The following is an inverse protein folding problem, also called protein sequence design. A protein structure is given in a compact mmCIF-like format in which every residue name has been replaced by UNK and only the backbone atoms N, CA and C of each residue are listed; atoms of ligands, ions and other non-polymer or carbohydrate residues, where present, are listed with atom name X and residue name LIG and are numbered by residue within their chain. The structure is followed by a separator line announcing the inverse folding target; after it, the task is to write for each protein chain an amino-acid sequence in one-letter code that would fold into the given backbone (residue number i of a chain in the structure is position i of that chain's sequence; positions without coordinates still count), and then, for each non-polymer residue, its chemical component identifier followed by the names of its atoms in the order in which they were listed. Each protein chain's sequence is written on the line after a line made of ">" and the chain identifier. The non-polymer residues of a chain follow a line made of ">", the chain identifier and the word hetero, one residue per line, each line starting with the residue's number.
data_IF_474308274466
#
_entry.id   IF_474308274466
#
_cell.length_a   1.000
_cell.length_b   1.000
_cell.length_c   1.000
_cell.angle_alpha   90.00
_cell.angle_beta   90.00
_cell.angle_gamma   90.00
#
_symmetry.space_group_name_H-M   'P 1'
#
loop_
_entity.id
_entity.type
_entity.pdbx_description
1 polymer ?
2 water ?
#
# COMPACT_ATOMS: atom_id res chain seq x y z
N UNK A 5 3.15 -19.07 -6.74
CA UNK A 5 3.85 -18.29 -7.80
C UNK A 5 3.17 -16.95 -8.05
N UNK A 6 2.28 -16.57 -7.15
CA UNK A 6 1.57 -15.29 -7.22
C UNK A 6 2.66 -14.28 -6.81
N UNK A 7 3.71 -14.81 -6.17
CA UNK A 7 4.84 -14.04 -5.68
C UNK A 7 5.68 -13.45 -6.80
N UNK A 8 5.48 -13.94 -8.02
CA UNK A 8 6.16 -13.37 -9.17
C UNK A 8 5.01 -12.46 -9.54
N UNK A 9 4.95 -11.94 -10.76
CA UNK A 9 3.86 -11.01 -11.03
C UNK A 9 4.37 -9.92 -10.07
N UNK A 10 4.94 -8.85 -10.62
CA UNK A 10 5.48 -7.76 -9.82
C UNK A 10 4.43 -7.01 -9.02
N UNK A 11 4.90 -6.25 -8.04
CA UNK A 11 4.09 -5.42 -7.16
C UNK A 11 3.48 -6.18 -6.03
N UNK A 12 3.34 -7.48 -6.18
CA UNK A 12 2.71 -8.22 -5.11
C UNK A 12 3.58 -8.69 -3.95
N UNK A 13 3.28 -8.06 -2.83
CA UNK A 13 3.86 -8.24 -1.52
C UNK A 13 3.44 -9.50 -0.82
N UNK A 14 4.05 -9.83 0.30
CA UNK A 14 3.78 -11.08 1.00
C UNK A 14 2.42 -11.10 1.62
N UNK A 15 1.87 -9.93 1.93
CA UNK A 15 0.57 -9.87 2.62
C UNK A 15 -0.57 -9.66 1.63
N UNK A 16 -0.20 -9.28 0.41
CA UNK A 16 -1.19 -9.03 -0.58
C UNK A 16 -1.55 -10.45 -1.03
N UNK A 17 -0.56 -11.27 -1.39
CA UNK A 17 -0.90 -12.61 -1.84
C UNK A 17 -1.53 -13.37 -0.70
N UNK A 18 -1.37 -12.87 0.53
CA UNK A 18 -1.99 -13.55 1.65
C UNK A 18 -3.48 -13.46 1.48
N UNK A 19 -4.02 -12.24 1.38
CA UNK A 19 -5.46 -12.14 1.22
C UNK A 19 -5.93 -12.46 -0.19
N UNK A 20 -5.07 -12.33 -1.20
CA UNK A 20 -5.54 -12.68 -2.53
C UNK A 20 -5.98 -14.13 -2.35
N UNK A 21 -5.08 -14.95 -1.82
CA UNK A 21 -5.41 -16.35 -1.58
C UNK A 21 -6.69 -16.49 -0.76
N UNK A 22 -6.82 -15.73 0.32
CA UNK A 22 -8.02 -15.86 1.12
C UNK A 22 -9.23 -15.64 0.26
N UNK A 23 -9.19 -14.64 -0.61
CA UNK A 23 -10.31 -14.36 -1.50
C UNK A 23 -10.54 -15.44 -2.57
N UNK A 24 -9.73 -16.50 -2.55
CA UNK A 24 -9.89 -17.57 -3.52
C UNK A 24 -9.19 -17.36 -4.83
N UNK A 25 -8.16 -16.53 -4.79
CA UNK A 25 -7.38 -16.19 -5.98
C UNK A 25 -5.92 -16.57 -5.77
N UNK A 26 -5.54 -17.80 -6.11
CA UNK A 26 -4.13 -18.18 -6.00
C UNK A 26 -3.66 -17.95 -7.45
N UNK A 27 -2.69 -18.71 -7.92
CA UNK A 27 -2.21 -18.59 -9.30
C UNK A 27 -2.48 -17.29 -10.10
N UNK A 28 -1.43 -16.70 -10.69
CA UNK A 28 -1.47 -15.48 -11.50
C UNK A 28 -2.57 -15.48 -12.58
N UNK A 29 -2.86 -16.65 -13.14
CA UNK A 29 -3.85 -16.78 -14.20
C UNK A 29 -5.29 -16.74 -13.67
N UNK A 30 -5.44 -16.83 -12.36
CA UNK A 30 -6.76 -16.80 -11.75
C UNK A 30 -7.14 -15.34 -11.56
N UNK A 31 -6.12 -14.53 -11.31
CA UNK A 31 -6.26 -13.10 -11.11
C UNK A 31 -6.17 -12.33 -12.40
N UNK A 32 -5.66 -12.96 -13.45
CA UNK A 32 -5.57 -12.24 -14.70
C UNK A 32 -6.92 -12.08 -15.38
N UNK A 33 -7.76 -13.10 -15.25
CA UNK A 33 -9.06 -13.01 -15.87
C UNK A 33 -10.21 -12.67 -14.93
N UNK A 34 -9.93 -11.89 -13.89
CA UNK A 34 -10.99 -11.41 -13.03
C UNK A 34 -10.53 -9.97 -12.91
N UNK A 35 -9.24 -9.79 -13.21
CA UNK A 35 -8.65 -8.47 -13.18
C UNK A 35 -8.56 -7.96 -11.77
N UNK A 36 -7.88 -6.83 -11.62
CA UNK A 36 -7.65 -6.15 -10.35
C UNK A 36 -8.86 -5.72 -9.51
N UNK A 37 -9.76 -4.96 -10.11
CA UNK A 37 -10.94 -4.48 -9.41
C UNK A 37 -11.71 -5.55 -8.68
N UNK A 38 -12.01 -6.62 -9.42
CA UNK A 38 -12.73 -7.75 -8.87
C UNK A 38 -11.95 -8.36 -7.72
N UNK A 39 -10.67 -8.61 -7.96
CA UNK A 39 -9.82 -9.19 -6.95
C UNK A 39 -9.84 -8.24 -5.76
N UNK A 40 -9.69 -6.96 -6.04
CA UNK A 40 -9.70 -5.92 -5.01
C UNK A 40 -10.93 -6.05 -4.12
N UNK A 41 -12.09 -5.96 -4.74
CA UNK A 41 -13.36 -6.07 -4.04
C UNK A 41 -13.41 -7.29 -3.14
N UNK A 42 -13.13 -8.46 -3.71
CA UNK A 42 -13.17 -9.71 -2.96
C UNK A 42 -12.38 -9.62 -1.63
N UNK A 43 -11.11 -9.25 -1.71
CA UNK A 43 -10.28 -9.13 -0.51
C UNK A 43 -10.80 -8.04 0.43
N UNK A 44 -11.45 -7.03 -0.13
CA UNK A 44 -12.00 -5.95 0.66
C UNK A 44 -13.16 -6.52 1.47
N UNK A 45 -13.88 -7.48 0.89
CA UNK A 45 -14.98 -8.13 1.58
C UNK A 45 -14.42 -8.65 2.89
N UNK A 46 -13.14 -9.05 2.87
CA UNK A 46 -12.47 -9.54 4.07
C UNK A 46 -11.95 -8.35 4.89
N UNK A 47 -10.82 -7.72 4.57
CA UNK A 47 -10.50 -6.56 5.40
C UNK A 47 -10.78 -5.27 4.68
N UNK A 48 -11.69 -4.53 5.29
CA UNK A 48 -12.14 -3.24 4.83
C UNK A 48 -10.94 -2.32 4.65
N UNK A 49 -9.82 -2.67 5.28
CA UNK A 49 -8.59 -1.88 5.24
C UNK A 49 -7.75 -1.89 3.96
N UNK A 50 -8.06 -2.78 3.02
CA UNK A 50 -7.30 -2.80 1.77
C UNK A 50 -7.41 -1.38 1.27
N UNK A 51 -6.64 -1.01 0.26
CA UNK A 51 -6.75 0.36 -0.18
C UNK A 51 -6.11 0.59 -1.52
N UNK A 52 -6.19 1.83 -1.98
CA UNK A 52 -5.63 2.26 -3.25
C UNK A 52 -4.30 1.61 -3.62
N UNK A 53 -3.41 1.47 -2.63
CA UNK A 53 -2.11 0.84 -2.83
C UNK A 53 -2.32 -0.51 -3.49
N UNK A 54 -3.10 -1.34 -2.81
CA UNK A 54 -3.37 -2.67 -3.30
C UNK A 54 -4.04 -2.67 -4.66
N UNK A 55 -4.89 -1.69 -4.92
CA UNK A 55 -5.58 -1.61 -6.21
C UNK A 55 -4.58 -1.50 -7.34
N UNK A 56 -3.67 -0.54 -7.20
CA UNK A 56 -2.61 -0.29 -8.16
C UNK A 56 -1.70 -1.49 -8.27
N UNK A 57 -1.39 -2.05 -7.11
CA UNK A 57 -0.55 -3.22 -7.04
C UNK A 57 -1.18 -4.32 -7.89
N UNK A 58 -2.49 -4.51 -7.76
CA UNK A 58 -3.16 -5.55 -8.52
C UNK A 58 -3.19 -5.33 -10.02
N UNK A 59 -3.47 -4.11 -10.46
CA UNK A 59 -3.51 -3.85 -11.89
C UNK A 59 -2.09 -3.73 -12.41
N UNK A 60 -1.14 -3.61 -11.50
CA UNK A 60 0.24 -3.53 -11.94
C UNK A 60 0.58 -4.93 -12.37
N UNK A 61 0.24 -5.88 -11.50
CA UNK A 61 0.48 -7.29 -11.73
C UNK A 61 -0.19 -7.85 -12.99
N UNK A 62 -1.34 -7.29 -13.35
CA UNK A 62 -2.09 -7.77 -14.51
C UNK A 62 -1.50 -7.24 -15.81
N UNK A 63 -1.00 -6.01 -15.77
CA UNK A 63 -0.28 -5.46 -16.91
C UNK A 63 0.97 -6.15 -16.38
N UNK A 64 2.12 -6.09 -17.03
CA UNK A 64 3.25 -6.76 -16.40
C UNK A 64 4.27 -5.76 -15.89
N UNK A 65 3.81 -4.72 -15.20
CA UNK A 65 4.71 -3.66 -14.74
C UNK A 65 4.55 -3.23 -13.28
N UNK A 66 5.50 -2.42 -12.81
CA UNK A 66 5.42 -1.89 -11.46
C UNK A 66 4.39 -0.80 -11.63
N UNK A 67 3.46 -0.64 -10.68
CA UNK A 67 2.40 0.34 -10.85
C UNK A 67 2.73 1.81 -11.05
N UNK A 68 3.79 2.35 -10.43
CA UNK A 68 4.08 3.77 -10.65
C UNK A 68 4.13 4.01 -12.15
N UNK A 69 4.39 2.94 -12.91
CA UNK A 69 4.46 3.04 -14.36
C UNK A 69 3.15 2.78 -15.10
N UNK A 70 2.05 2.50 -14.39
CA UNK A 70 0.78 2.29 -15.08
C UNK A 70 0.57 3.60 -15.84
N UNK A 71 -0.18 3.54 -16.91
CA UNK A 71 -0.42 4.76 -17.65
C UNK A 71 -1.49 5.50 -16.87
N UNK A 72 -1.36 6.82 -16.86
CA UNK A 72 -2.23 7.82 -16.19
C UNK A 72 -3.73 7.61 -16.30
N UNK A 73 -4.23 7.64 -17.53
CA UNK A 73 -5.65 7.44 -17.80
C UNK A 73 -6.13 6.36 -16.86
N UNK A 74 -5.49 5.21 -16.98
CA UNK A 74 -5.78 4.04 -16.17
C UNK A 74 -5.72 4.28 -14.67
N UNK A 75 -4.86 5.18 -14.19
CA UNK A 75 -4.80 5.39 -12.75
C UNK A 75 -5.93 6.25 -12.23
N UNK A 76 -6.47 7.11 -13.09
CA UNK A 76 -7.58 7.97 -12.68
C UNK A 76 -8.71 7.00 -12.48
N UNK A 77 -8.89 6.19 -13.52
CA UNK A 77 -9.91 5.17 -13.56
C UNK A 77 -9.92 4.35 -12.27
N UNK A 78 -8.76 3.87 -11.84
CA UNK A 78 -8.72 3.08 -10.62
C UNK A 78 -9.01 4.00 -9.42
N UNK A 79 -8.53 5.24 -9.46
CA UNK A 79 -8.81 6.14 -8.34
C UNK A 79 -10.33 6.32 -8.30
N UNK A 80 -10.94 6.71 -9.42
CA UNK A 80 -12.39 6.90 -9.45
C UNK A 80 -13.16 5.72 -8.85
N UNK A 81 -12.85 4.49 -9.26
CA UNK A 81 -13.54 3.33 -8.71
C UNK A 81 -13.20 3.12 -7.23
N UNK A 82 -11.96 3.37 -6.81
CA UNK A 82 -11.65 3.20 -5.39
C UNK A 82 -12.44 4.22 -4.60
N UNK A 83 -12.26 5.50 -4.92
CA UNK A 83 -12.94 6.57 -4.20
C UNK A 83 -14.44 6.46 -4.32
N UNK A 84 -14.93 5.80 -5.37
CA UNK A 84 -16.37 5.64 -5.51
C UNK A 84 -16.83 4.63 -4.50
N UNK A 85 -15.93 3.75 -4.12
CA UNK A 85 -16.27 2.72 -3.15
C UNK A 85 -16.59 3.29 -1.78
N UNK A 86 -15.61 3.96 -1.21
CA UNK A 86 -15.73 4.48 0.14
C UNK A 86 -14.28 4.91 0.33
N UNK B 6 16.15 8.74 0.09
CA UNK B 6 14.99 8.49 0.99
C UNK B 6 14.21 7.28 0.50
N UNK B 7 14.38 6.98 -0.78
CA UNK B 7 13.75 5.81 -1.37
C UNK B 7 14.86 4.76 -1.28
N UNK B 8 15.81 5.03 -0.40
CA UNK B 8 16.94 4.16 -0.14
C UNK B 8 16.59 3.27 1.06
N UNK B 9 15.48 3.58 1.73
CA UNK B 9 15.04 2.78 2.86
C UNK B 9 14.04 1.78 2.32
N UNK B 10 13.80 0.68 3.05
CA UNK B 10 12.85 -0.31 2.55
C UNK B 10 11.37 0.11 2.58
N UNK B 11 10.60 -0.47 1.66
CA UNK B 11 9.17 -0.22 1.54
C UNK B 11 8.76 1.13 0.95
N UNK B 12 9.71 1.93 0.50
CA UNK B 12 9.32 3.23 -0.04
C UNK B 12 9.42 3.49 -1.53
N UNK B 13 8.27 3.44 -2.19
CA UNK B 13 8.15 3.64 -3.61
C UNK B 13 8.32 5.12 -3.92
N UNK B 14 8.34 5.46 -5.20
CA UNK B 14 8.50 6.86 -5.63
C UNK B 14 7.43 7.80 -5.09
N UNK B 15 6.19 7.36 -5.17
CA UNK B 15 5.04 8.12 -4.71
C UNK B 15 5.09 8.43 -3.21
N UNK B 16 5.46 7.44 -2.42
CA UNK B 16 5.49 7.58 -0.95
C UNK B 16 6.60 8.60 -0.70
N UNK B 17 7.70 8.44 -1.41
CA UNK B 17 8.79 9.35 -1.23
C UNK B 17 8.28 10.74 -1.51
N UNK B 18 7.81 10.95 -2.74
CA UNK B 18 7.32 12.25 -3.18
C UNK B 18 6.36 12.93 -2.21
N UNK B 19 5.41 12.19 -1.66
CA UNK B 19 4.50 12.83 -0.74
C UNK B 19 5.02 13.03 0.67
N UNK B 20 6.23 12.54 0.91
CA UNK B 20 6.84 12.78 2.19
C UNK B 20 7.50 14.11 1.90
N UNK B 21 8.08 14.20 0.71
CA UNK B 21 8.72 15.44 0.25
C UNK B 21 7.75 16.62 0.45
N UNK B 22 6.59 16.57 -0.20
CA UNK B 22 5.60 17.66 -0.10
C UNK B 22 5.18 17.87 1.33
N UNK B 23 5.44 16.88 2.18
CA UNK B 23 5.07 16.95 3.58
C UNK B 23 6.07 17.63 4.49
N UNK B 24 7.28 17.87 4.00
CA UNK B 24 8.28 18.53 4.83
C UNK B 24 9.35 17.60 5.34
N UNK B 25 9.17 16.32 5.06
CA UNK B 25 10.13 15.30 5.45
C UNK B 25 10.90 14.98 4.19
N UNK B 26 12.14 15.42 4.14
CA UNK B 26 12.95 15.26 2.94
C UNK B 26 14.08 14.24 2.98
N UNK B 27 14.36 13.67 4.13
CA UNK B 27 15.51 12.79 4.22
C UNK B 27 15.36 11.55 5.13
N UNK B 28 16.28 10.57 5.03
CA UNK B 28 16.08 9.42 5.92
C UNK B 28 16.22 9.80 7.39
N UNK B 29 17.11 10.74 7.68
CA UNK B 29 17.29 11.16 9.07
C UNK B 29 16.05 11.91 9.52
N UNK B 30 15.52 12.76 8.65
CA UNK B 30 14.33 13.49 9.00
C UNK B 30 13.22 12.51 9.32
N UNK B 31 13.01 11.49 8.49
CA UNK B 31 11.97 10.50 8.75
C UNK B 31 12.17 9.74 10.06
N UNK B 32 13.38 9.75 10.59
CA UNK B 32 13.61 9.03 11.83
C UNK B 32 13.43 9.85 13.09
N UNK B 33 13.55 11.17 12.99
CA UNK B 33 13.33 12.00 14.17
C UNK B 33 11.88 11.80 14.52
N UNK B 34 11.03 12.15 13.55
CA UNK B 34 9.59 12.11 13.73
C UNK B 34 8.93 10.74 13.87
N UNK B 35 9.66 9.67 13.58
CA UNK B 35 9.04 8.36 13.67
C UNK B 35 7.95 8.27 12.61
N UNK B 36 7.39 7.08 12.41
CA UNK B 36 6.36 6.89 11.39
C UNK B 36 4.98 7.44 11.71
N UNK B 37 4.55 7.31 12.95
CA UNK B 37 3.25 7.81 13.34
C UNK B 37 3.06 9.26 12.93
N UNK B 38 4.04 10.09 13.24
CA UNK B 38 3.90 11.48 12.89
C UNK B 38 4.17 11.78 11.43
N UNK B 39 5.00 10.98 10.79
CA UNK B 39 5.31 11.21 9.38
C UNK B 39 4.04 11.04 8.59
N UNK B 40 3.38 9.92 8.85
CA UNK B 40 2.12 9.51 8.25
C UNK B 40 1.00 10.49 8.54
N UNK B 41 0.92 10.89 9.79
CA UNK B 41 -0.09 11.84 10.21
C UNK B 41 0.08 13.10 9.34
N UNK B 42 1.32 13.46 9.06
CA UNK B 42 1.61 14.63 8.26
C UNK B 42 1.14 14.57 6.81
N UNK B 43 1.08 13.40 6.20
CA UNK B 43 0.61 13.38 4.83
C UNK B 43 -0.89 13.13 4.80
N UNK B 44 -1.39 12.50 5.85
CA UNK B 44 -2.81 12.27 5.96
C UNK B 44 -3.44 13.64 5.80
N UNK B 45 -2.91 14.64 6.51
CA UNK B 45 -3.47 15.97 6.39
C UNK B 45 -3.46 16.47 4.95
N UNK B 46 -2.48 16.06 4.15
CA UNK B 46 -2.48 16.47 2.74
C UNK B 46 -3.38 15.54 1.93
N UNK B 47 -3.39 14.25 2.25
CA UNK B 47 -4.27 13.33 1.54
C UNK B 47 -5.03 12.45 2.52
N UNK B 48 -6.16 12.99 2.98
CA UNK B 48 -7.05 12.33 3.94
C UNK B 48 -7.23 10.84 3.69
N UNK B 49 -6.97 10.41 2.47
CA UNK B 49 -7.13 9.01 2.12
C UNK B 49 -5.84 8.30 1.77
N UNK B 50 -4.88 8.29 2.69
CA UNK B 50 -3.66 7.58 2.37
C UNK B 50 -3.60 6.28 3.14
N UNK B 51 -3.50 5.21 2.37
CA UNK B 51 -3.48 3.85 2.84
C UNK B 51 -2.74 3.47 4.12
N UNK B 52 -3.28 2.46 4.78
CA UNK B 52 -2.70 1.90 5.99
C UNK B 52 -1.44 1.17 5.58
N UNK B 53 -1.48 0.58 4.40
CA UNK B 53 -0.33 -0.12 3.88
C UNK B 53 0.83 0.84 3.96
N UNK B 54 0.55 2.12 3.79
CA UNK B 54 1.62 3.11 3.84
C UNK B 54 2.07 3.47 5.28
N UNK B 55 1.28 3.19 6.31
CA UNK B 55 1.75 3.49 7.67
C UNK B 55 2.70 2.35 8.06
N UNK B 56 2.38 1.14 7.63
CA UNK B 56 3.26 0.02 7.92
C UNK B 56 4.60 0.26 7.26
N UNK B 57 4.58 0.46 5.94
CA UNK B 57 5.81 0.63 5.21
C UNK B 57 6.85 1.51 5.86
N UNK B 58 6.42 2.67 6.33
CA UNK B 58 7.33 3.61 6.98
C UNK B 58 7.85 3.06 8.29
N UNK B 59 6.97 2.52 9.13
CA UNK B 59 7.49 1.98 10.37
C UNK B 59 8.45 0.90 9.95
N UNK B 60 8.09 0.18 8.89
CA UNK B 60 8.98 -0.85 8.40
C UNK B 60 10.28 -0.15 8.10
N UNK B 61 10.15 1.03 7.50
CA UNK B 61 11.27 1.89 7.10
C UNK B 61 12.20 2.42 8.20
N UNK B 62 11.67 3.08 9.23
CA UNK B 62 12.54 3.59 10.29
C UNK B 62 13.33 2.39 10.79
N UNK B 63 12.63 1.35 11.23
CA UNK B 63 13.31 0.11 11.62
C UNK B 63 13.92 -0.33 10.29
N UNK B 64 14.81 -1.30 10.26
CA UNK B 64 15.36 -1.62 8.95
C UNK B 64 14.84 -2.83 8.21
N UNK B 65 13.53 -2.94 8.09
CA UNK B 65 12.97 -4.14 7.46
C UNK B 65 11.75 -4.01 6.54
N UNK B 66 11.46 -5.08 5.79
CA UNK B 66 10.28 -5.16 4.91
C UNK B 66 9.10 -5.28 5.90
N UNK B 67 8.10 -4.41 5.80
CA UNK B 67 7.04 -4.44 6.80
C UNK B 67 6.29 -5.71 7.16
N UNK B 68 6.25 -6.71 6.29
CA UNK B 68 5.53 -7.92 6.64
C UNK B 68 6.27 -8.66 7.75
N UNK B 69 7.46 -8.16 8.07
CA UNK B 69 8.28 -8.77 9.11
C UNK B 69 8.24 -8.03 10.44
N UNK B 70 7.28 -7.13 10.57
CA UNK B 70 7.06 -6.36 11.80
C UNK B 70 6.41 -7.24 12.86
N UNK B 71 6.80 -7.12 14.13
CA UNK B 71 6.15 -7.97 15.12
C UNK B 71 4.68 -7.60 15.14
N UNK B 72 3.83 -8.58 15.41
CA UNK B 72 2.38 -8.39 15.43
C UNK B 72 1.89 -7.37 16.44
N UNK B 73 2.63 -7.15 17.51
CA UNK B 73 2.17 -6.18 18.48
C UNK B 73 2.17 -4.83 17.79
N UNK B 74 3.29 -4.42 17.22
CA UNK B 74 3.26 -3.11 16.61
C UNK B 74 2.29 -2.91 15.45
N UNK B 75 1.99 -3.93 14.67
CA UNK B 75 1.03 -3.69 13.61
C UNK B 75 -0.32 -3.42 14.23
N UNK B 76 -0.61 -4.13 15.31
CA UNK B 76 -1.88 -3.96 15.99
C UNK B 76 -1.96 -2.52 16.55
N UNK B 77 -0.85 -1.99 17.05
CA UNK B 77 -0.85 -0.62 17.55
C UNK B 77 -1.06 0.37 16.41
N UNK B 78 -0.32 0.14 15.33
CA UNK B 78 -0.35 0.97 14.14
C UNK B 78 -1.73 0.97 13.54
N UNK B 79 -2.29 -0.22 13.40
CA UNK B 79 -3.62 -0.36 12.85
C UNK B 79 -4.53 0.55 13.66
N UNK B 80 -4.61 0.27 14.95
CA UNK B 80 -5.44 1.03 15.88
C UNK B 80 -5.32 2.53 15.70
N UNK B 81 -4.10 2.99 15.46
CA UNK B 81 -3.84 4.41 15.30
C UNK B 81 -4.44 4.92 13.98
N UNK B 82 -4.43 4.09 12.95
CA UNK B 82 -4.99 4.52 11.69
C UNK B 82 -6.49 4.63 11.89
N UNK B 83 -7.06 3.68 12.61
CA UNK B 83 -8.48 3.69 12.86
C UNK B 83 -8.87 4.94 13.63
N UNK B 84 -8.04 5.36 14.59
CA UNK B 84 -8.37 6.56 15.33
C UNK B 84 -8.39 7.71 14.34
N UNK B 85 -7.50 7.69 13.35
CA UNK B 85 -7.53 8.73 12.36
C UNK B 85 -8.91 8.71 11.78
N UNK B 86 -9.50 9.89 11.66
CA UNK B 86 -10.89 10.00 11.22
C UNK B 86 -11.61 8.68 11.04
#
# INVERSE_FOLDING_TARGET
>A
XSLANLSELPNIGKVLEQDLIKAGIKTPVELKDVGSKEAFLRIWENDSSVCMSELYALEGAVQGIRWHGLDEAKKIELKKFHQSLEGHHHHHH
>B
XSLANLSELPNIGKVLEQDLIKAGIKTPVELKDVGSKEAFLRIWENDSSVCMSELYALEGAVQGIRWHGLDEAKKIELKKFHQSLEGHHHHHH
#
